data_IF_909525865478
#
_entry.id   IF_909525865478
#
_cell.length_a   1.000
_cell.length_b   1.000
_cell.length_c   1.000
_cell.angle_alpha   90.00
_cell.angle_beta   90.00
_cell.angle_gamma   90.00
#
_symmetry.space_group_name_H-M   'P 1'
#
loop_
_entity.id
_entity.type
_entity.pdbx_description
1 polymer ?
#
# COMPACT_ATOMS: atom_id res chain seq x y z
N UNK A 1 5.64 26.37 -42.27
CA UNK A 1 4.35 25.92 -41.81
C UNK A 1 4.09 24.10 -40.74
N UNK A 2 5.11 24.77 -40.04
CA UNK A 2 5.75 23.38 -39.08
C UNK A 2 5.15 23.53 -37.55
N UNK A 3 4.82 24.96 -36.83
CA UNK A 3 4.98 24.77 -35.37
C UNK A 3 3.37 24.22 -34.44
N UNK A 4 2.41 24.28 -35.09
CA UNK A 4 0.94 23.68 -34.87
C UNK A 4 1.17 22.23 -34.40
N UNK A 5 1.96 21.65 -35.01
CA UNK A 5 2.67 19.77 -34.90
C UNK A 5 2.82 19.64 -33.60
N UNK A 6 4.36 20.24 -33.53
CA UNK A 6 4.98 19.50 -32.11
C UNK A 6 4.38 20.10 -30.82
N UNK A 7 3.65 21.13 -31.43
CA UNK A 7 2.65 21.45 -29.85
C UNK A 7 2.08 20.50 -29.59
N UNK A 8 0.83 19.80 -30.27
CA UNK A 8 0.04 18.80 -30.06
C UNK A 8 0.34 17.35 -29.50
N UNK A 9 1.58 17.25 -29.74
CA UNK A 9 2.29 15.79 -29.76
C UNK A 9 3.04 16.42 -28.71
N UNK A 10 3.80 17.52 -28.16
CA UNK A 10 4.23 17.66 -27.05
C UNK A 10 2.86 17.51 -25.65
N UNK A 11 1.91 17.68 -26.17
CA UNK A 11 0.80 17.89 -25.17
C UNK A 11 0.12 16.26 -24.82
N UNK A 12 0.17 15.23 -25.84
CA UNK A 12 0.00 14.32 -26.18
C UNK A 12 0.78 13.43 -24.95
N UNK A 13 2.21 13.41 -25.30
CA UNK A 13 3.29 13.10 -24.79
C UNK A 13 3.19 12.95 -23.31
N UNK A 14 2.41 14.63 -22.81
CA UNK A 14 2.88 14.97 -21.56
C UNK A 14 1.78 14.22 -20.71
N UNK A 15 0.34 13.52 -21.50
CA UNK A 15 -0.97 13.28 -21.23
C UNK A 15 -0.65 11.68 -20.46
N UNK A 16 -0.01 10.71 -21.59
CA UNK A 16 -0.11 9.44 -21.98
C UNK A 16 1.27 9.51 -21.33
N UNK A 17 2.41 10.09 -20.55
CA UNK A 17 3.22 9.47 -19.79
C UNK A 17 2.94 8.78 -18.19
N UNK A 18 2.35 10.49 -17.59
CA UNK A 18 1.59 9.08 -16.26
C UNK A 18 0.11 7.99 -16.44
N UNK A 19 -0.16 8.05 -17.47
CA UNK A 19 -1.42 7.04 -17.70
C UNK A 19 -0.72 5.83 -18.02
N UNK A 20 0.28 5.87 -18.43
CA UNK A 20 1.27 4.34 -18.85
C UNK A 20 1.85 4.04 -17.26
N UNK A 21 2.27 4.82 -16.57
CA UNK A 21 3.32 4.66 -15.36
C UNK A 21 1.76 3.84 -14.66
N UNK A 22 0.39 3.73 -14.79
CA UNK A 22 -0.82 3.68 -13.35
C UNK A 22 -1.02 2.22 -14.23
N UNK A 23 -0.62 1.75 -15.05
CA UNK A 23 -0.50 0.45 -15.35
C UNK A 23 0.77 -0.53 -14.97
N UNK A 24 1.71 -0.34 -14.04
CA UNK A 24 2.70 -1.30 -13.78
C UNK A 24 2.24 -1.98 -12.47
N UNK A 25 1.22 -1.54 -11.99
CA UNK A 25 0.27 -2.33 -10.71
C UNK A 25 0.11 -3.59 -11.15
N UNK A 26 -0.38 -3.94 -12.30
CA UNK A 26 -0.41 -5.25 -12.86
C UNK A 26 -0.11 -6.48 -13.24
N UNK A 27 0.90 -7.22 -11.86
CA UNK A 27 1.87 -7.62 -11.92
C UNK A 27 0.73 -9.52 -11.12
N UNK A 28 0.96 -10.37 -12.08
CA UNK A 28 0.44 -11.53 -11.94
C UNK A 28 0.43 -12.20 -10.31
N UNK A 29 0.80 -11.52 -9.32
CA UNK A 29 1.48 -12.51 -8.15
C UNK A 29 0.10 -11.94 -7.28
N UNK A 30 -1.04 -12.96 -7.79
CA UNK A 30 -2.39 -13.15 -7.23
C UNK A 30 -2.29 -13.92 -6.40
N UNK A 31 -1.56 -15.05 -6.95
CA UNK A 31 -1.71 -16.25 -6.56
C UNK A 31 -1.42 -16.49 -4.39
N UNK A 32 -2.41 -16.69 -3.76
CA UNK A 32 -2.42 -16.71 -1.91
C UNK A 32 -1.37 -17.65 -1.65
N UNK A 33 -0.54 -16.75 -0.93
CA UNK A 33 0.52 -16.93 -0.36
C UNK A 33 0.12 -17.62 1.26
N UNK A 34 1.44 -17.96 1.90
CA UNK A 34 1.14 -18.33 3.78
C UNK A 34 0.33 -17.03 4.41
N UNK A 35 -0.57 -17.09 4.56
CA UNK A 35 -1.02 -16.47 5.53
C UNK A 35 -2.58 -15.51 5.33
N UNK A 36 -2.90 -15.85 4.06
CA UNK A 36 -4.05 -15.25 3.06
C UNK A 36 -3.73 -13.86 2.69
N UNK A 37 -2.62 -13.66 2.35
CA UNK A 37 -1.78 -12.68 1.68
C UNK A 37 -1.35 -12.92 0.22
N UNK A 38 -1.28 -12.70 -0.73
CA UNK A 38 -0.60 -13.10 -2.01
C UNK A 38 0.77 -12.13 -2.11
N UNK A 39 1.41 -13.42 -3.06
CA UNK A 39 2.67 -13.00 -3.28
C UNK A 39 3.20 -11.42 -3.38
N UNK A 40 2.21 -10.91 -4.29
CA UNK A 40 2.84 -9.31 -4.85
C UNK A 40 2.30 -8.86 -3.22
N UNK A 41 1.58 -8.91 -2.23
CA UNK A 41 0.94 -7.81 -0.90
C UNK A 41 2.34 -8.68 -0.29
N UNK A 42 3.08 -9.74 -0.41
CA UNK A 42 4.09 -10.21 0.80
C UNK A 42 5.92 -9.44 0.09
N UNK A 43 5.29 -9.19 -1.02
CA UNK A 43 6.57 -8.61 -1.86
C UNK A 43 6.33 -7.32 -1.14
N UNK A 44 5.41 -6.14 -1.27
CA UNK A 44 5.35 -5.15 -1.27
C UNK A 44 5.50 -4.88 0.28
N UNK A 45 5.22 -5.63 1.18
CA UNK A 45 5.14 -5.71 2.72
C UNK A 45 6.81 -5.44 3.00
N UNK A 46 7.15 -6.61 2.19
CA UNK A 46 8.93 -6.87 2.51
C UNK A 46 9.76 -5.39 2.01
N UNK A 47 9.25 -4.84 1.23
CA UNK A 47 9.96 -3.68 0.55
C UNK A 47 9.53 -3.01 1.40
N UNK A 48 8.73 -2.60 1.78
CA UNK A 48 8.31 -1.36 2.83
C UNK A 48 9.04 -1.70 4.27
N UNK A 49 9.05 -2.62 4.51
CA UNK A 49 9.80 -3.11 5.66
C UNK A 49 11.31 -2.41 5.24
N UNK A 50 11.88 -2.89 4.12
CA UNK A 50 13.62 -2.69 4.16
C UNK A 50 13.44 -0.87 3.97
N UNK A 51 12.56 -0.37 3.48
CA UNK A 51 12.61 1.47 3.44
C UNK A 51 12.41 1.22 5.05
N UNK A 52 11.69 1.07 5.44
CA UNK A 52 11.94 1.09 7.31
C UNK A 52 13.19 1.10 8.09
N UNK A 53 13.83 -0.20 7.56
CA UNK A 53 14.77 -0.59 8.48
C UNK A 53 16.25 0.89 7.66
N UNK A 54 16.31 1.05 6.79
CA UNK A 54 17.05 2.51 6.36
C UNK A 54 17.09 3.73 6.78
N UNK A 55 15.63 3.81 7.60
CA UNK A 55 15.82 5.09 7.77
C UNK A 55 16.46 5.23 9.25
N UNK A 56 17.18 6.71 9.61
CA UNK A 56 17.88 6.42 10.82
C UNK A 56 16.95 6.79 11.65
N UNK A 57 16.78 5.91 12.59
CA UNK A 57 15.72 6.03 13.82
C UNK A 57 16.15 6.89 14.84
N UNK A 58 14.61 7.38 15.07
CA UNK A 58 14.63 8.96 15.58
C UNK A 58 15.36 8.60 17.51
N UNK A 59 15.71 10.07 18.14
CA UNK A 59 16.16 9.64 18.95
C UNK A 59 14.74 8.82 20.09
N UNK A 60 15.22 7.96 20.25
CA UNK A 60 14.47 7.31 21.53
C UNK A 60 13.80 8.08 22.47
N UNK A 61 12.68 8.82 22.64
CA UNK A 61 12.14 9.64 23.62
C UNK A 61 11.62 8.38 24.52
N UNK A 62 11.43 8.63 25.79
CA UNK A 62 10.71 7.76 26.57
C UNK A 62 8.77 8.02 26.15
N UNK A 63 8.29 6.90 24.95
CA UNK A 63 6.97 6.34 24.92
C UNK A 63 6.29 6.61 25.58
N UNK A 64 5.46 7.37 26.44
CA UNK A 64 4.53 7.41 26.96
C UNK A 64 3.16 7.01 26.40
N UNK A 65 3.01 5.94 26.44
CA UNK A 65 1.28 5.35 25.32
C UNK A 65 0.08 6.17 26.71
N UNK A 66 -0.47 6.87 26.02
CA UNK A 66 -1.57 7.72 26.77
C UNK A 66 -2.40 6.35 27.07
N UNK A 67 -2.97 6.26 28.37
CA UNK A 67 -3.69 4.99 29.23
C UNK A 67 -4.87 4.95 28.57
N UNK A 68 -5.42 5.87 27.48
CA UNK A 68 -6.59 5.52 26.58
C UNK A 68 -6.55 4.50 25.72
N UNK A 69 -5.70 4.59 24.90
CA UNK A 69 -4.98 3.75 23.71
C UNK A 69 -4.78 1.98 24.41
N UNK A 70 -4.35 2.47 25.79
CA UNK A 70 -3.87 0.80 26.37
C UNK A 70 -5.31 -0.07 26.71
N UNK A 71 -6.87 0.81 26.67
CA UNK A 71 -7.92 0.10 26.39
C UNK A 71 -8.33 -0.32 24.89
N UNK A 72 -7.71 -0.74 24.27
CA UNK A 72 -8.50 -1.75 23.08
C UNK A 72 -9.41 -2.41 23.85
N UNK A 73 -10.51 -2.37 23.70
CA UNK A 73 -11.56 -3.57 24.03
C UNK A 73 -11.83 -4.19 23.08
N UNK A 74 -10.97 -6.12 23.62
CA UNK A 74 -11.13 -7.08 22.93
C UNK A 74 -12.29 -6.78 22.21
N UNK A 75 -12.73 -6.82 20.73
CA UNK A 75 -13.27 -7.04 19.96
C UNK A 75 -13.82 -7.90 20.33
N UNK A 76 -15.45 -8.21 20.51
CA UNK A 76 -16.25 -9.14 20.70
C UNK A 76 -16.34 -9.76 19.15
N UNK A 77 -16.02 -10.89 19.14
CA UNK A 77 -15.32 -11.67 18.45
C UNK A 77 -15.56 -13.09 17.96
N UNK A 78 -16.42 -13.18 19.96
CA UNK A 78 -17.84 -14.77 19.88
C UNK A 78 -18.54 -13.99 20.05
N UNK A 79 -19.56 -14.73 19.45
CA UNK A 79 -21.23 -14.39 19.71
C UNK A 79 -22.37 -14.12 18.44
N UNK A 80 -21.76 -14.47 17.31
CA UNK A 80 -22.55 -14.68 15.94
C UNK A 80 -22.48 -15.94 15.26
N UNK A 81 -21.43 -17.10 15.63
CA UNK A 81 -21.57 -18.49 15.54
C UNK A 81 -22.76 -19.34 16.03
N UNK A 82 -23.85 -18.51 16.33
CA UNK A 82 -24.70 -19.62 17.12
C UNK A 82 -26.18 -19.02 16.51
N UNK A 83 -26.48 -18.65 15.21
CA UNK A 83 -28.10 -18.77 14.93
C UNK A 83 -28.37 -19.31 13.96
N UNK A 84 -28.32 -20.48 13.86
CA UNK A 84 -29.49 -21.11 12.55
C UNK A 84 -29.78 -22.42 12.52
N UNK A 85 -31.45 -21.97 12.34
CA UNK A 85 -32.41 -23.28 12.65
C UNK A 85 -32.59 -24.52 11.51
#
# INVERSE_FOLDING_TARGET
MTSAGSMRAALAVSVLLPAALCLGGCQQDTDPGPGGVTVGEARALDEAAEMLQKRPAPPLVDATVPADLATIPASGAADTVASKP
#
